data_IF_821843670983
#
_entry.id   IF_821843670983
#
_cell.length_a   1.000
_cell.length_b   1.000
_cell.length_c   1.000
_cell.angle_alpha   90.00
_cell.angle_beta   90.00
_cell.angle_gamma   90.00
#
_symmetry.space_group_name_H-M   'P 1'
#
loop_
_entity.id
_entity.type
_entity.pdbx_description
1 polymer ?
#
# COMPACT_ATOMS: atom_id res chain seq x y z
N UNK A 1 24.58 -6.99 5.91
CA UNK A 1 24.42 -8.54 5.97
C UNK A 1 23.31 -8.68 7.15
N UNK A 2 21.89 -8.64 6.70
CA UNK A 2 20.85 -9.87 7.65
C UNK A 2 20.05 -10.44 5.97
N UNK A 3 19.95 -11.22 5.58
CA UNK A 3 18.76 -12.03 5.01
C UNK A 3 17.94 -12.43 5.95
N UNK A 4 17.42 -11.84 5.23
CA UNK A 4 15.38 -12.47 5.56
C UNK A 4 15.24 -13.85 5.57
N UNK A 5 15.39 -14.73 5.76
CA UNK A 5 14.96 -16.01 5.84
C UNK A 5 13.18 -16.28 5.49
N UNK A 6 13.41 -16.40 3.95
CA UNK A 6 11.80 -17.22 3.36
C UNK A 6 11.69 -18.48 3.94
N UNK A 7 10.26 -18.79 4.85
CA UNK A 7 9.92 -19.66 5.34
C UNK A 7 8.66 -19.76 5.12
N UNK A 8 7.50 -21.13 4.71
CA UNK A 8 6.10 -20.91 4.72
C UNK A 8 5.48 -20.81 5.76
N UNK A 9 4.16 -20.48 5.44
CA UNK A 9 2.96 -20.23 6.47
C UNK A 9 2.17 -22.11 6.00
N UNK A 10 1.58 -22.55 6.59
CA UNK A 10 0.93 -23.70 6.69
C UNK A 10 -0.44 -23.72 6.35
N UNK A 11 -1.71 -24.52 5.15
CA UNK A 11 -2.79 -24.28 5.13
C UNK A 11 -3.49 -25.43 5.81
N UNK A 12 -4.98 -24.41 6.14
CA UNK A 12 -6.10 -24.94 6.24
C UNK A 12 -6.93 -24.71 7.30
N UNK A 13 -8.22 -24.48 6.61
CA UNK A 13 -9.53 -24.50 7.11
C UNK A 13 -10.49 -24.55 5.99
N UNK A 14 -11.63 -25.37 6.09
CA UNK A 14 -12.47 -25.39 5.37
C UNK A 14 -13.70 -24.17 4.61
N UNK A 15 -13.90 -23.88 3.64
CA UNK A 15 -15.16 -23.17 3.30
C UNK A 15 -16.15 -23.78 4.08
N UNK A 16 -17.59 -22.62 4.90
CA UNK A 16 -18.48 -22.96 4.78
C UNK A 16 -19.58 -21.95 4.40
N UNK A 17 -20.62 -22.02 3.72
CA UNK A 17 -21.37 -21.02 3.05
C UNK A 17 -22.54 -20.75 3.29
N UNK A 18 -23.34 -19.55 3.13
CA UNK A 18 -24.72 -18.94 2.71
C UNK A 18 -25.12 -18.27 4.22
N UNK A 19 -26.37 -17.39 4.18
CA UNK A 19 -27.24 -16.77 3.22
C UNK A 19 -27.99 -15.45 3.96
N UNK A 20 -27.73 -14.47 3.43
CA UNK A 20 -28.82 -13.70 3.20
C UNK A 20 -29.53 -12.87 4.69
N UNK A 21 -30.01 -11.65 4.87
CA UNK A 21 -31.60 -10.61 4.84
C UNK A 21 -31.15 -9.84 4.76
N UNK A 22 -31.65 -8.86 4.06
CA UNK A 22 -31.93 -7.11 3.75
C UNK A 22 -32.93 -6.82 4.19
N UNK A 23 -32.96 -5.38 5.14
CA UNK A 23 -34.57 -5.08 5.29
C UNK A 23 -34.13 -3.13 4.71
N UNK A 24 -35.45 -2.99 4.61
CA UNK A 24 -35.17 -1.68 3.85
C UNK A 24 -35.72 -0.76 4.47
N UNK A 25 -35.54 0.84 4.68
CA UNK A 25 -35.90 1.98 5.97
C UNK A 25 -36.56 2.82 5.28
N UNK A 26 -37.55 3.45 5.51
CA UNK A 26 -38.90 4.18 5.34
C UNK A 26 -38.64 5.76 5.06
N UNK A 27 -38.43 6.57 4.46
CA UNK A 27 -38.38 8.25 4.41
C UNK A 27 -39.51 8.72 5.12
N UNK A 28 -39.19 9.59 5.72
CA UNK A 28 -40.80 10.61 6.38
C UNK A 28 -39.71 12.17 5.80
N UNK A 29 -40.94 12.53 4.84
CA UNK A 29 -40.84 14.34 4.47
C UNK A 29 -41.60 15.12 5.35
N UNK A 30 -41.29 16.36 6.06
CA UNK A 30 -42.32 17.20 5.95
C UNK A 30 -41.52 18.66 5.30
N UNK A 31 -42.69 19.17 5.27
CA UNK A 31 -42.70 20.69 4.88
C UNK A 31 -42.82 21.96 5.89
N UNK A 32 -42.33 22.84 5.34
CA UNK A 32 -42.50 23.88 6.47
C UNK A 32 -42.25 25.19 5.47
N UNK A 33 -43.80 26.02 5.43
CA UNK A 33 -43.53 27.47 4.95
C UNK A 33 -42.51 28.42 5.33
N UNK A 34 -42.10 29.34 4.31
CA UNK A 34 -42.35 31.16 4.30
C UNK A 34 -42.24 31.59 5.46
N UNK A 35 -41.22 32.81 5.49
CA UNK A 35 -41.90 34.17 5.68
C UNK A 35 -40.94 35.33 4.65
N UNK A 36 -41.91 36.08 4.29
CA UNK A 36 -41.09 37.54 3.10
C UNK A 36 -40.90 38.21 3.98
N UNK A 37 -39.86 39.28 4.18
CA UNK A 37 -39.97 40.49 3.99
C UNK A 37 -39.01 41.34 3.37
N UNK A 38 -39.05 42.30 2.46
CA UNK A 38 -38.92 42.94 1.30
C UNK A 38 -38.69 44.17 2.29
N UNK A 39 -37.17 44.85 2.06
CA UNK A 39 -36.66 45.88 2.54
C UNK A 39 -35.85 46.54 1.02
N UNK A 40 -36.68 47.33 0.92
CA UNK A 40 -36.51 48.33 -0.66
C UNK A 40 -35.21 49.55 -0.22
N UNK A 41 -34.15 49.57 -0.62
CA UNK A 41 -33.29 50.79 -0.11
C UNK A 41 -32.27 50.62 -1.58
N UNK A 42 -32.93 51.81 -2.35
CA UNK A 42 -32.05 52.47 -3.25
C UNK A 42 -30.68 52.85 -3.19
N UNK A 43 -29.80 52.49 -3.40
CA UNK A 43 -28.38 53.80 -3.42
C UNK A 43 -27.78 53.82 -4.97
N UNK A 44 -27.67 55.02 -5.06
CA UNK A 44 -26.98 55.75 -5.83
C UNK A 44 -26.02 55.05 -6.61
N UNK A 45 -25.91 54.31 -8.25
CA UNK A 45 -24.48 53.98 -8.44
C UNK A 45 -23.39 54.98 -8.29
N UNK A 46 -22.04 55.09 -7.89
CA UNK A 46 -21.49 55.95 -8.01
C UNK A 46 -20.24 55.02 -8.83
N UNK A 47 -19.56 55.37 -10.07
CA UNK A 47 -18.67 54.49 -11.06
C UNK A 47 -17.23 54.97 -10.31
N UNK A 48 -16.67 54.36 -9.69
CA UNK A 48 -15.18 54.34 -9.20
C UNK A 48 -14.67 53.06 -9.87
N UNK A 49 -13.83 53.12 -11.21
CA UNK A 49 -13.52 52.13 -11.63
C UNK A 49 -11.90 52.20 -10.57
N UNK A 50 -12.27 50.93 -9.73
CA UNK A 50 -10.90 50.09 -9.10
C UNK A 50 -11.02 48.68 -9.78
N UNK A 51 -9.60 48.43 -10.52
CA UNK A 51 -8.98 47.28 -10.85
C UNK A 51 -9.18 46.38 -9.43
N UNK A 52 -10.07 45.68 -9.57
CA UNK A 52 -10.51 44.48 -8.39
C UNK A 52 -10.02 43.27 -9.37
N UNK A 53 -8.31 43.46 -9.23
CA UNK A 53 -8.04 41.42 -9.53
C UNK A 53 -8.90 40.69 -8.71
N UNK A 54 -9.44 40.30 -8.62
CA UNK A 54 -10.15 39.08 -8.36
C UNK A 54 -9.39 37.53 -8.27
N UNK A 55 -8.50 37.51 -7.60
CA UNK A 55 -7.51 36.86 -6.79
C UNK A 55 -8.21 35.61 -6.58
N UNK A 56 -8.47 34.83 -7.04
CA UNK A 56 -9.56 33.61 -6.65
C UNK A 56 -8.63 32.82 -5.85
N UNK A 57 -8.89 32.65 -4.86
CA UNK A 57 -7.32 31.71 -3.25
C UNK A 57 -8.78 30.61 -3.84
N UNK A 58 -8.50 29.76 -4.78
CA UNK A 58 -9.04 28.52 -4.29
C UNK A 58 -8.70 27.98 -3.07
N UNK A 59 -10.05 28.58 -2.40
CA UNK A 59 -9.93 27.32 -1.56
C UNK A 59 -9.71 25.94 -1.48
N UNK A 60 -9.42 25.57 -0.36
CA UNK A 60 -8.77 24.17 -0.58
C UNK A 60 -10.31 23.32 -0.65
N UNK A 61 -10.17 23.12 -1.93
CA UNK A 61 -11.91 22.06 -1.77
C UNK A 61 -12.12 21.04 -0.97
N UNK A 62 -13.21 20.91 -0.33
CA UNK A 62 -13.40 20.00 0.86
C UNK A 62 -13.70 19.11 0.03
N UNK A 63 -13.54 18.45 -0.75
CA UNK A 63 -13.60 17.28 -1.77
C UNK A 63 -11.95 16.42 -1.88
N UNK A 64 -12.36 15.23 -1.46
CA UNK A 64 -11.75 14.15 -1.28
C UNK A 64 -11.10 13.79 -2.71
N UNK A 65 -9.79 14.01 -2.67
CA UNK A 65 -9.66 13.98 -4.13
C UNK A 65 -10.00 12.74 -5.17
N UNK A 66 -9.90 12.67 -6.28
CA UNK A 66 -10.14 11.06 -7.09
C UNK A 66 -9.21 10.04 -7.28
N UNK A 67 -9.69 9.32 -7.89
CA UNK A 67 -8.20 8.09 -7.78
C UNK A 67 -7.41 8.50 -8.31
N UNK A 68 -8.30 8.85 -9.61
CA UNK A 68 -6.77 9.27 -11.13
C UNK A 68 -5.86 10.72 -10.50
N UNK A 69 -6.47 11.73 -9.94
CA UNK A 69 -5.92 12.60 -9.21
C UNK A 69 -4.41 11.89 -8.37
N UNK A 70 -5.11 10.78 -7.52
CA UNK A 70 -4.01 9.99 -6.87
C UNK A 70 -2.92 9.50 -7.61
N UNK A 71 -3.47 9.08 -8.66
CA UNK A 71 -2.03 8.24 -9.70
C UNK A 71 -1.54 9.56 -10.20
N UNK A 72 -2.13 10.28 -10.55
CA UNK A 72 -1.12 11.38 -11.09
C UNK A 72 -0.15 12.06 -10.29
N UNK A 73 -0.55 12.13 -9.07
CA UNK A 73 0.27 12.90 -7.98
C UNK A 73 1.78 11.72 -7.86
N UNK A 74 0.92 10.60 -7.90
CA UNK A 74 2.23 9.37 -7.76
C UNK A 74 3.60 9.39 -8.35
N UNK A 75 2.58 9.55 -10.41
CA UNK A 75 3.18 9.66 -11.34
C UNK A 75 4.32 10.59 -11.74
N UNK A 76 3.38 11.89 -11.16
CA UNK A 76 4.46 13.12 -10.90
C UNK A 76 5.36 13.03 -10.08
N UNK A 77 4.94 12.58 -8.75
CA UNK A 77 6.05 12.74 -7.92
C UNK A 77 7.14 11.61 -8.26
N UNK A 78 6.97 10.06 -8.74
CA UNK A 78 8.10 9.41 -9.25
C UNK A 78 7.80 9.18 -10.71
N UNK A 79 9.14 9.97 -11.16
CA UNK A 79 8.75 10.16 -13.32
C UNK A 79 9.75 9.04 -13.40
N UNK A 80 10.27 7.67 -12.83
CA UNK A 80 11.20 7.00 -13.64
C UNK A 80 9.71 5.78 -14.07
N UNK A 81 10.37 4.66 -15.18
CA UNK A 81 9.79 3.78 -15.21
C UNK A 81 9.99 2.99 -14.34
N UNK A 82 8.74 1.98 -13.72
CA UNK A 82 8.25 0.64 -12.47
C UNK A 82 8.78 -0.21 -13.65
N UNK A 83 9.42 -1.55 -13.49
CA UNK A 83 8.84 -2.50 -14.40
C UNK A 83 7.39 -3.01 -14.30
N UNK A 84 7.02 -3.27 -15.09
CA UNK A 84 5.49 -4.12 -15.19
C UNK A 84 5.39 -4.72 -13.83
N UNK A 85 5.66 -5.71 -13.97
CA UNK A 85 5.53 -6.79 -12.70
C UNK A 85 5.37 -6.42 -11.45
N UNK A 86 6.11 -5.06 -11.25
CA UNK A 86 6.01 -4.03 -9.72
C UNK A 86 4.82 -2.96 -10.21
N UNK A 87 4.87 -2.33 -11.02
CA UNK A 87 3.67 -1.02 -11.27
C UNK A 87 2.38 -1.82 -11.41
N UNK A 88 1.82 -2.77 -12.14
CA UNK A 88 0.41 -3.39 -12.09
C UNK A 88 0.10 -3.14 -10.50
N UNK A 89 0.94 -4.13 -9.27
CA UNK A 89 0.40 -4.41 -8.50
C UNK A 89 0.46 -3.18 -7.47
N UNK A 90 1.19 -1.93 -7.61
CA UNK A 90 1.43 -0.98 -6.89
C UNK A 90 -0.06 -0.20 -7.40
N UNK A 91 -0.37 0.07 -8.91
CA UNK A 91 -1.09 0.85 -8.96
C UNK A 91 -2.44 -0.02 -8.25
N UNK A 92 -2.85 -1.12 -8.24
CA UNK A 92 -4.18 -1.41 -7.29
C UNK A 92 -3.77 -1.43 -5.93
N UNK A 93 -2.99 -1.55 -5.40
CA UNK A 93 -2.87 -1.10 -3.93
C UNK A 93 -2.84 0.39 -3.69
N UNK A 94 -2.54 1.24 -4.53
CA UNK A 94 -2.93 2.97 -4.70
C UNK A 94 -4.13 3.12 -4.52
N UNK A 95 -5.08 2.25 -5.60
CA UNK A 95 -6.18 1.79 -5.63
C UNK A 95 -7.20 2.16 -4.47
N UNK A 96 -6.93 0.40 -3.69
CA UNK A 96 -7.34 0.25 -2.82
C UNK A 96 -6.98 0.80 -1.68
N UNK A 97 -5.68 1.63 -1.17
CA UNK A 97 -5.49 2.47 -0.08
C UNK A 97 -6.28 3.63 -0.72
N UNK A 98 -6.22 4.35 -1.39
CA UNK A 98 -6.80 5.31 -2.11
C UNK A 98 -8.26 5.48 -1.44
N UNK A 99 -9.22 4.55 -2.11
CA UNK A 99 -10.84 4.11 -1.50
C UNK A 99 -10.62 4.04 0.24
N UNK A 100 -10.10 3.27 1.07
CA UNK A 100 -10.00 3.66 2.21
C UNK A 100 -9.66 4.62 3.16
N UNK A 101 -8.62 5.47 2.44
CA UNK A 101 -7.60 6.60 3.32
C UNK A 101 -8.78 7.77 3.39
N UNK A 102 -9.93 7.40 2.10
CA UNK A 102 -11.23 9.27 2.05
C UNK A 102 -12.50 8.35 2.48
N UNK A 103 -12.09 6.99 2.82
CA UNK A 103 -13.64 6.53 3.56
C UNK A 103 -13.79 8.15 4.64
N UNK A 104 -15.13 8.48 4.70
CA UNK A 104 -15.70 9.36 6.22
C UNK A 104 -14.96 8.42 7.69
N UNK A 105 -15.01 7.40 7.57
CA UNK A 105 -14.61 6.32 9.15
C UNK A 105 -13.02 6.22 9.01
N UNK A 106 -12.30 7.03 7.85
CA UNK A 106 -10.89 6.32 8.00
C UNK A 106 -10.01 6.83 9.11
N UNK A 107 -9.53 6.28 10.12
CA UNK A 107 -8.84 6.95 10.97
C UNK A 107 -6.95 6.23 10.89
N UNK A 108 -6.00 7.01 10.50
CA UNK A 108 -5.03 6.33 10.79
C UNK A 108 -4.68 5.21 12.33
N UNK A 109 -3.91 4.18 11.45
CA UNK A 109 -3.62 3.09 12.45
C UNK A 109 -1.84 2.46 12.43
N UNK A 110 -1.46 2.92 13.32
CA UNK A 110 -0.49 2.11 13.55
C UNK A 110 0.09 0.72 13.13
N UNK A 111 -1.19 0.24 13.35
CA UNK A 111 -1.22 -1.61 13.26
C UNK A 111 -1.02 -1.71 11.66
N UNK A 112 -2.44 -0.68 11.26
CA UNK A 112 -2.68 -0.73 9.78
C UNK A 112 -0.74 -0.02 8.84
N UNK A 113 -0.41 0.77 9.42
CA UNK A 113 0.91 0.93 9.01
C UNK A 113 2.11 0.06 9.17
N UNK A 114 2.20 -0.38 9.66
CA UNK A 114 3.07 -2.06 10.13
C UNK A 114 2.54 -2.74 9.03
N UNK A 115 1.28 -3.16 8.78
CA UNK A 115 0.72 -4.16 7.80
C UNK A 115 0.83 -3.83 6.39
N UNK A 116 0.77 -2.36 5.89
CA UNK A 116 1.18 -2.07 4.87
C UNK A 116 2.85 -2.08 4.16
N UNK A 117 3.83 -1.53 5.12
CA UNK A 117 4.68 -1.28 5.05
C UNK A 117 5.62 -2.73 5.13
N UNK A 118 5.21 -3.55 5.93
CA UNK A 118 5.26 -5.51 5.49
C UNK A 118 4.48 -5.56 4.28
N UNK A 119 3.94 -5.45 3.56
CA UNK A 119 3.32 -5.67 2.22
C UNK A 119 4.24 -4.98 1.00
N UNK A 120 4.69 -4.10 1.10
CA UNK A 120 5.35 -2.81 0.56
C UNK A 120 6.43 -3.73 0.60
N UNK A 121 7.42 -3.67 0.77
CA UNK A 121 8.61 -4.60 1.35
C UNK A 121 8.46 -5.95 0.62
N UNK A 122 7.78 -6.50 0.86
CA UNK A 122 7.53 -7.72 0.15
C UNK A 122 7.23 -7.87 -1.05
N UNK A 123 6.62 -7.02 -1.28
CA UNK A 123 6.36 -6.80 -3.35
C UNK A 123 7.39 -5.88 -3.45
N UNK A 124 8.39 -5.05 -2.49
CA UNK A 124 9.39 -4.25 -3.56
C UNK A 124 10.85 -5.16 -3.20
N UNK A 125 10.87 -6.52 -2.52
CA UNK A 125 11.80 -7.50 -2.50
C UNK A 125 12.24 -7.78 -4.18
N UNK A 126 13.53 -7.92 -4.56
CA UNK A 126 14.01 -7.95 -5.29
C UNK A 126 14.13 -7.17 -6.40
N UNK A 127 13.50 -5.76 -6.54
CA UNK A 127 13.34 -4.24 -7.29
C UNK A 127 15.16 -3.83 -7.07
N UNK A 128 15.49 -3.79 -8.36
CA UNK A 128 17.20 -3.60 -9.06
C UNK A 128 17.86 -2.42 -8.36
N UNK A 129 16.95 -1.15 -7.51
CA UNK A 129 17.56 -0.19 -6.86
C UNK A 129 17.14 0.06 -5.43
N UNK A 130 17.47 0.30 -4.33
CA UNK A 130 16.82 0.22 -2.98
C UNK A 130 17.19 1.77 -2.83
N UNK A 131 17.31 2.69 -3.57
CA UNK A 131 17.25 3.84 -3.84
C UNK A 131 15.79 4.14 -4.16
N UNK A 132 15.39 3.93 -5.55
CA UNK A 132 14.24 3.80 -5.98
C UNK A 132 13.32 3.03 -5.61
N UNK A 133 13.24 1.97 -4.76
CA UNK A 133 12.31 1.48 -3.39
C UNK A 133 12.09 2.36 -2.58
N UNK A 134 12.74 2.81 -1.85
CA UNK A 134 12.52 4.75 -1.16
C UNK A 134 11.59 5.27 -1.39
N UNK A 135 11.98 5.77 -3.23
CA UNK A 135 11.68 6.75 -3.30
C UNK A 135 10.02 6.61 -4.09
N UNK A 136 9.68 5.86 -4.59
CA UNK A 136 8.40 4.91 -4.48
C UNK A 136 7.56 4.30 -3.35
N UNK A 137 8.54 4.33 -2.28
CA UNK A 137 7.36 4.13 -1.42
C UNK A 137 7.12 5.60 -0.49
N UNK A 138 7.96 6.75 -0.47
CA UNK A 138 8.10 8.07 -0.31
C UNK A 138 6.52 8.58 -1.32
N UNK A 139 6.79 8.21 -2.62
CA UNK A 139 5.50 9.11 -3.55
C UNK A 139 4.70 8.50 -3.44
N UNK A 140 4.69 7.30 -2.91
CA UNK A 140 3.24 6.36 -3.17
C UNK A 140 2.68 7.08 -2.05
N UNK A 141 3.45 7.21 -0.57
CA UNK A 141 2.41 8.04 0.43
C UNK A 141 1.95 9.03 0.73
N UNK A 142 3.38 9.93 -0.22
CA UNK A 142 2.97 11.55 -0.08
C UNK A 142 1.44 11.56 -1.51
N UNK A 143 1.31 10.43 -2.27
CA UNK A 143 -0.20 10.87 -3.18
C UNK A 143 -0.92 10.69 -2.57
N UNK A 144 -1.11 10.04 -1.08
CA UNK A 144 -2.08 9.92 -0.70
C UNK A 144 -2.26 10.63 0.68
N UNK A 145 -1.60 11.82 0.37
CA UNK A 145 -1.68 13.18 1.56
C UNK A 145 -1.46 11.92 2.67
N UNK A 146 -0.48 11.70 2.45
CA UNK A 146 0.15 10.77 4.00
C UNK A 146 1.59 10.95 4.51
N UNK A 147 2.22 11.06 5.58
CA UNK A 147 3.44 10.98 5.86
C UNK A 147 4.20 9.63 5.81
N UNK A 148 5.14 9.64 4.75
CA UNK A 148 6.00 8.11 4.52
C UNK A 148 6.77 8.33 5.51
N UNK A 149 7.49 9.17 6.64
CA UNK A 149 8.64 8.93 8.18
C UNK A 149 7.49 8.54 8.86
N UNK A 150 6.61 8.95 9.14
CA UNK A 150 5.60 8.39 10.48
C UNK A 150 5.41 6.84 9.98
N UNK A 151 5.22 6.28 9.09
CA UNK A 151 4.55 4.84 8.71
C UNK A 151 6.05 4.23 8.85
N UNK A 152 7.06 4.76 8.71
CA UNK A 152 8.20 3.83 8.74
C UNK A 152 8.11 3.72 10.35
N UNK A 153 8.44 4.98 10.85
CA UNK A 153 8.85 4.78 12.29
C UNK A 153 7.80 3.82 13.66
N UNK A 154 6.58 4.13 12.77
CA UNK A 154 5.53 3.59 13.55
C UNK A 154 5.41 2.09 13.43
N UNK A 155 5.91 1.67 12.49
CA UNK A 155 5.72 0.20 11.75
C UNK A 155 7.09 -0.16 12.50
N UNK A 156 8.05 0.31 12.36
CA UNK A 156 9.43 -0.32 14.06
C UNK A 156 8.92 -0.26 14.92
N UNK A 157 8.75 1.00 15.11
CA UNK A 157 8.00 1.00 16.79
C UNK A 157 7.62 -0.21 17.17
N UNK A 158 6.64 -0.65 16.11
CA UNK A 158 5.75 -1.79 16.82
C UNK A 158 6.27 -3.09 16.37
N UNK A 159 7.42 -2.99 15.59
CA UNK A 159 7.70 -4.30 15.13
C UNK A 159 9.62 -4.75 16.45
N UNK A 160 9.88 -3.58 17.07
CA UNK A 160 10.67 -3.81 17.73
C UNK A 160 9.57 -4.27 19.72
N UNK A 161 8.87 -3.63 19.75
CA UNK A 161 7.43 -3.83 20.70
C UNK A 161 7.24 -5.11 20.90
N UNK A 162 6.94 -5.88 19.48
CA UNK A 162 6.20 -7.03 18.98
C UNK A 162 7.31 -8.15 19.60
N UNK A 163 8.84 -7.93 18.99
CA UNK A 163 10.00 -8.45 19.57
C UNK A 163 10.55 -8.83 20.95
N UNK A 164 9.55 -8.42 21.90
CA UNK A 164 10.02 -8.59 23.10
C UNK A 164 8.83 -9.14 24.00
N UNK A 165 7.98 -9.25 23.00
CA UNK A 165 6.68 -10.06 23.74
C UNK A 165 6.73 -11.51 23.36
N UNK A 166 5.73 -12.42 23.64
CA UNK A 166 5.07 -13.28 23.65
C UNK A 166 3.27 -13.41 23.52
N UNK A 167 2.89 -15.10 23.05
CA UNK A 167 1.46 -15.40 22.64
C UNK A 167 0.71 -14.46 23.81
N UNK A 168 1.18 -14.73 25.53
CA UNK A 168 -0.26 -14.07 26.18
C UNK A 168 0.54 -12.50 26.60
N UNK A 169 1.66 -12.32 26.29
CA UNK A 169 2.22 -10.65 26.89
C UNK A 169 1.46 -9.67 25.40
N UNK A 170 1.33 -10.28 24.63
CA UNK A 170 0.63 -9.54 23.47
C UNK A 170 -0.73 -9.18 23.19
N UNK A 171 -1.15 -10.25 23.85
CA UNK A 171 -3.06 -10.30 24.08
C UNK A 171 -2.97 -9.41 25.39
N UNK A 172 -2.32 -9.74 26.48
CA UNK A 172 -2.04 -8.88 27.43
C UNK A 172 -1.86 -6.73 27.65
N UNK A 173 -2.04 -6.74 26.04
CA UNK A 173 -1.85 -5.21 26.15
C UNK A 173 -2.66 -4.33 27.04
N UNK A 174 -3.93 -5.07 27.13
CA UNK A 174 -4.81 -4.02 27.59
C UNK A 174 -4.88 -3.78 29.51
N UNK A 175 -3.74 -4.83 29.94
CA UNK A 175 -3.37 -4.50 31.09
C UNK A 175 -2.00 -4.03 31.71
N UNK A 176 -1.27 -3.68 30.91
CA UNK A 176 -0.36 -2.82 30.67
C UNK A 176 0.15 -1.67 30.28
N UNK A 177 0.91 -1.03 30.75
CA UNK A 177 1.18 0.12 30.33
C UNK A 177 2.71 0.83 29.62
N UNK A 178 2.81 1.27 28.44
CA UNK A 178 3.37 1.70 27.32
C UNK A 178 2.55 2.62 26.10
N UNK A 179 3.75 2.70 25.40
CA UNK A 179 3.30 3.24 24.75
C UNK A 179 2.50 2.88 23.62
N UNK A 180 3.15 1.51 22.81
CA UNK A 180 2.41 0.49 21.83
C UNK A 180 1.48 0.01 22.64
N UNK A 181 1.48 -0.07 24.05
CA UNK A 181 -0.16 -0.96 24.41
C UNK A 181 -1.04 0.27 24.72
N UNK A 182 -1.09 1.51 24.94
CA UNK A 182 -1.84 2.85 24.74
C UNK A 182 -2.20 2.88 23.30
N UNK A 183 -1.36 2.82 22.42
CA UNK A 183 -2.20 2.47 20.93
C UNK A 183 -3.02 1.42 20.60
N UNK A 184 -2.82 0.38 21.30
CA UNK A 184 -3.34 -0.96 21.10
C UNK A 184 -4.57 -0.73 21.64
N UNK A 185 -4.64 -0.15 22.84
CA UNK A 185 -6.29 0.46 23.77
C UNK A 185 -6.72 1.39 23.18
N UNK A 186 -6.39 2.55 22.66
CA UNK A 186 -7.03 3.25 21.35
C UNK A 186 -7.99 2.69 20.61
N UNK A 187 -7.28 1.74 19.95
CA UNK A 187 -7.33 1.28 18.50
C UNK A 187 -8.48 0.14 19.43
N UNK A 188 -8.67 -0.87 20.35
CA UNK A 188 -9.60 -1.58 20.63
C UNK A 188 -10.91 -0.53 20.94
N UNK A 189 -10.79 0.40 21.89
CA UNK A 189 -11.96 1.41 21.99
C UNK A 189 -12.74 1.53 20.75
N UNK A 190 -11.94 2.55 19.76
CA UNK A 190 -12.47 3.12 18.69
C UNK A 190 -13.24 1.66 17.83
N UNK A 191 -12.37 0.33 17.68
CA UNK A 191 -13.34 -1.06 17.06
C UNK A 191 -14.65 -1.54 17.55
N UNK A 192 -14.63 -1.31 19.35
CA UNK A 192 -15.61 -1.40 20.09
C UNK A 192 -16.76 -0.77 19.94
N UNK A 193 -16.90 0.42 18.80
CA UNK A 193 -17.97 1.41 18.93
C UNK A 193 -17.62 2.87 18.96
N UNK A 194 -16.51 3.02 19.92
CA UNK A 194 -16.55 4.40 20.72
C UNK A 194 -15.73 5.92 20.13
N UNK A 195 -15.47 5.55 18.47
CA UNK A 195 -14.99 6.31 17.63
C UNK A 195 -14.78 5.76 16.18
N UNK A 196 -14.15 6.48 15.54
CA UNK A 196 -13.90 5.76 13.81
C UNK A 196 -12.92 5.10 13.99
N UNK A 197 -13.55 3.73 13.16
CA UNK A 197 -12.74 2.38 12.81
C UNK A 197 -12.66 2.25 11.72
N UNK A 198 -11.94 1.88 10.85
CA UNK A 198 -11.46 1.32 9.60
C UNK A 198 -11.20 0.55 9.53
N UNK A 199 -11.46 -1.21 9.31
CA UNK A 199 -10.65 -2.06 9.52
C UNK A 199 -10.17 -2.19 7.46
N UNK A 200 -9.20 -2.50 7.58
CA UNK A 200 -8.78 -2.67 6.18
C UNK A 200 -7.91 -3.67 6.40
N UNK A 201 -7.38 -4.70 5.11
CA UNK A 201 -6.68 -6.38 4.44
C UNK A 201 -4.89 -5.59 5.26
N UNK A 202 -4.75 -4.37 5.36
CA UNK A 202 -3.45 -3.97 5.73
C UNK A 202 -3.51 -4.33 7.26
N UNK A 203 -4.36 -3.85 8.23
CA UNK A 203 -4.67 -3.96 9.45
C UNK A 203 -4.46 -5.71 9.85
N UNK A 204 -5.17 -6.70 9.13
CA UNK A 204 -4.90 -7.81 9.64
C UNK A 204 -3.22 -8.63 9.07
N UNK A 205 -2.92 -8.03 7.87
CA UNK A 205 -1.20 -8.24 7.24
C UNK A 205 -0.55 -7.55 9.15
N UNK A 206 -0.87 -6.41 9.70
CA UNK A 206 -0.52 -5.71 10.70
C UNK A 206 -0.31 -6.71 11.61
N UNK A 207 -1.24 -7.20 12.12
CA UNK A 207 -2.03 -8.10 13.30
C UNK A 207 -1.02 -9.52 12.80
N UNK A 208 -1.12 -10.17 11.85
CA UNK A 208 -0.36 -11.06 11.38
C UNK A 208 1.55 -10.84 12.19
N UNK A 209 1.99 -9.70 11.47
CA UNK A 209 2.97 -9.31 11.80
C UNK A 209 3.35 -9.64 13.22
N UNK A 210 2.82 -8.69 13.58
CA UNK A 210 3.14 -8.48 15.27
C UNK A 210 2.84 -10.28 15.80
N UNK A 211 2.15 -10.88 15.39
CA UNK A 211 2.25 -12.71 16.01
C UNK A 211 3.59 -13.38 15.80
N UNK A 212 4.21 -12.30 14.29
CA UNK A 212 5.08 -13.56 14.07
C UNK A 212 6.41 -12.85 14.13
N UNK A 213 6.35 -11.49 14.68
CA UNK A 213 7.42 -11.33 15.49
C UNK A 213 7.79 -11.46 16.81
N UNK A 214 6.59 -12.13 17.84
CA UNK A 214 6.58 -12.33 19.26
C UNK A 214 6.58 -13.79 19.11
N UNK A 215 6.97 -14.57 18.09
CA UNK A 215 7.31 -15.71 17.88
C UNK A 215 6.08 -16.63 18.16
N UNK A 216 4.23 -15.92 18.16
CA UNK A 216 3.62 -16.76 18.45
C UNK A 216 2.21 -17.03 17.34
N UNK A 217 2.67 -17.61 16.30
CA UNK A 217 1.52 -17.73 14.94
C UNK A 217 0.80 -18.39 15.00
N UNK A 218 0.01 -19.24 16.06
CA UNK A 218 -0.83 -19.98 16.59
C UNK A 218 -2.06 -19.22 16.61
N UNK A 219 -3.49 -19.75 15.90
CA UNK A 219 -4.73 -19.46 15.66
C UNK A 219 -5.18 -19.05 16.99
N UNK A 220 -5.15 -19.64 18.19
CA UNK A 220 -5.81 -19.20 19.50
C UNK A 220 -5.48 -18.19 19.99
N UNK A 221 -3.76 -17.60 19.51
CA UNK A 221 -3.47 -16.44 19.77
C UNK A 221 -4.08 -15.53 19.35
N UNK A 222 -3.93 -15.51 17.98
CA UNK A 222 -4.65 -14.45 17.36
C UNK A 222 -6.17 -14.16 17.17
N UNK A 223 -7.10 -15.25 17.97
CA UNK A 223 -8.31 -15.48 18.43
C UNK A 223 -8.35 -14.43 19.22
N UNK A 224 -7.54 -14.18 20.32
CA UNK A 224 -7.56 -13.74 21.80
C UNK A 224 -7.42 -12.59 21.66
N UNK A 225 -5.98 -11.93 20.39
CA UNK A 225 -5.84 -10.78 20.05
C UNK A 225 -6.99 -9.92 19.55
N UNK A 226 -7.43 -10.75 18.59
CA UNK A 226 -8.73 -10.39 18.04
C UNK A 226 -9.68 -9.58 18.62
N UNK A 227 -10.23 -10.81 20.15
CA UNK A 227 -10.80 -10.26 20.73
C UNK A 227 -10.90 -9.24 21.74
N UNK A 228 -9.30 -8.78 22.04
CA UNK A 228 -9.29 -8.01 23.06
C UNK A 228 -8.96 -6.71 22.22
N UNK A 229 -9.26 -6.81 20.68
CA UNK A 229 -9.12 -5.55 20.33
C UNK A 229 -10.44 -5.61 19.53
N UNK A 230 -11.43 -5.99 19.77
CA UNK A 230 -13.14 -5.93 19.26
C UNK A 230 -12.78 -6.02 17.65
N UNK A 231 -12.10 -6.85 17.11
CA UNK A 231 -11.86 -6.67 15.47
C UNK A 231 -13.00 -8.56 15.53
N UNK A 232 -13.29 -8.90 14.26
CA UNK A 232 -13.84 -9.84 13.44
C UNK A 232 -12.83 -10.35 12.96
N UNK A 233 -12.41 -11.91 13.68
CA UNK A 233 -11.71 -12.63 13.50
C UNK A 233 -12.22 -13.40 12.49
N UNK A 234 -12.87 -13.76 11.70
CA UNK A 234 -13.68 -14.15 10.33
C UNK A 234 -12.85 -13.49 9.47
N UNK A 235 -13.38 -11.97 9.54
CA UNK A 235 -13.00 -11.28 8.53
C UNK A 235 -10.96 -11.31 8.47
N UNK A 236 -10.32 -10.89 9.75
CA UNK A 236 -9.26 -11.58 9.67
C UNK A 236 -8.38 -12.17 8.71
N UNK A 237 -9.45 -14.25 9.15
CA UNK A 237 -8.49 -15.25 8.35
C UNK A 237 -8.91 -14.60 7.28
N UNK A 238 -10.13 -14.23 6.54
CA UNK A 238 -10.53 -13.85 4.97
C UNK A 238 -9.11 -13.35 4.64
N UNK A 239 -8.93 -11.96 4.64
CA UNK A 239 -8.04 -11.19 4.09
C UNK A 239 -6.67 -11.96 4.66
N UNK A 240 -6.28 -12.65 5.50
CA UNK A 240 -4.62 -12.91 5.45
C UNK A 240 -4.78 -14.15 4.24
N UNK A 241 -5.98 -15.25 4.29
CA UNK A 241 -5.82 -15.81 2.76
C UNK A 241 -5.62 -15.20 1.58
N UNK A 242 -6.23 -14.23 1.59
CA UNK A 242 -6.27 -13.22 0.29
C UNK A 242 -4.66 -12.73 0.44
N UNK A 243 -4.28 -12.42 1.20
CA UNK A 243 -2.91 -11.66 1.33
C UNK A 243 -2.01 -12.89 0.97
N UNK A 244 -1.73 -14.67 1.64
CA UNK A 244 -1.16 -15.05 0.78
C UNK A 244 -1.05 -15.51 -0.20
N UNK A 245 -2.24 -15.59 -1.15
CA UNK A 245 -2.48 -16.14 -2.69
C UNK A 245 -2.03 -15.08 -3.13
N UNK A 246 -2.10 -13.48 -2.76
CA UNK A 246 -1.08 -12.72 -3.75
C UNK A 246 0.20 -12.66 -3.54
N UNK A 247 0.75 -12.84 -2.13
CA UNK A 247 2.41 -13.18 -2.34
C UNK A 247 2.83 -14.55 -3.17
N UNK A 248 1.75 -15.16 -3.17
CA UNK A 248 2.36 -17.03 -4.05
C UNK A 248 2.82 -16.72 -5.41
N UNK A 249 1.48 -15.66 -5.80
CA UNK A 249 1.37 -15.35 -7.45
C UNK A 249 2.58 -14.20 -7.17
N UNK A 250 2.77 -13.17 -6.79
CA UNK A 250 3.75 -12.63 -6.41
C UNK A 250 5.48 -13.20 -7.09
N UNK A 251 5.81 -13.90 -5.96
CA UNK A 251 6.77 -14.69 -6.06
C UNK A 251 7.01 -15.29 -7.60
N UNK A 252 5.80 -16.24 -7.88
CA UNK A 252 6.04 -17.10 -9.09
C UNK A 252 6.25 -15.97 -10.15
N UNK A 253 5.54 -14.82 -9.90
CA UNK A 253 5.93 -14.33 -11.16
C UNK A 253 7.27 -13.58 -11.38
N UNK A 254 7.60 -13.18 -9.89
CA UNK A 254 9.44 -12.55 -10.16
C UNK A 254 10.17 -14.22 -10.39
N UNK A 255 9.74 -14.95 -10.27
CA UNK A 255 10.73 -16.17 -10.45
C UNK A 255 10.71 -16.24 -12.20
N UNK A 256 9.32 -16.48 -13.01
CA UNK A 256 9.25 -16.74 -14.39
C UNK A 256 10.01 -15.51 -15.17
N UNK A 257 9.99 -14.26 -14.50
CA UNK A 257 10.77 -13.17 -14.78
C UNK A 257 12.21 -13.01 -15.22
N UNK A 258 12.47 -13.58 -13.94
CA UNK A 258 14.12 -13.74 -13.45
C UNK A 258 14.30 -14.34 -14.87
N UNK A 259 13.78 -15.41 -14.56
CA UNK A 259 14.44 -16.43 -15.98
C UNK A 259 14.17 -16.36 -17.50
N UNK A 260 13.05 -15.55 -17.59
CA UNK A 260 12.70 -14.95 -18.61
C UNK A 260 14.19 -14.07 -19.04
N UNK A 261 14.71 -13.17 -18.00
CA UNK A 261 15.98 -12.01 -18.26
C UNK A 261 16.91 -12.73 -18.44
N UNK A 262 17.20 -13.83 -17.56
CA UNK A 262 18.69 -14.41 -17.50
C UNK A 262 18.58 -15.21 -19.05
N UNK A 263 17.59 -15.36 -19.60
CA UNK A 263 17.61 -16.03 -21.04
C UNK A 263 17.61 -15.24 -21.99
N UNK A 264 17.43 -14.10 -21.79
CA UNK A 264 17.37 -12.67 -22.92
C UNK A 264 18.79 -12.59 -22.74
N UNK A 265 19.62 -12.36 -21.50
CA UNK A 265 20.95 -11.83 -21.32
C UNK A 265 21.51 -13.26 -21.93
N UNK A 266 21.73 -14.61 -21.70
CA UNK A 266 22.19 -15.68 -22.16
C UNK A 266 22.39 -15.65 -23.90
N UNK A 267 20.92 -15.37 -24.55
CA UNK A 267 20.70 -15.18 -25.24
C UNK A 267 21.49 -13.70 -26.45
N UNK A 268 21.64 -12.87 -25.71
CA UNK A 268 22.28 -11.84 -26.01
C UNK A 268 23.74 -11.84 -26.05
N UNK A 269 24.60 -12.19 -25.15
CA UNK A 269 25.91 -12.75 -24.75
C UNK A 269 26.47 -13.58 -26.14
N UNK A 270 25.57 -14.66 -26.40
CA UNK A 270 25.50 -15.87 -27.90
C UNK A 270 26.17 -15.10 -29.28
N UNK A 271 24.63 -13.77 -28.87
CA UNK A 271 24.64 -13.08 -29.98
C UNK A 271 26.17 -12.31 -30.52
N UNK A 272 26.55 -11.63 -29.29
CA UNK A 272 27.55 -10.79 -29.23
C UNK A 272 28.68 -11.48 -29.43
N UNK A 273 29.23 -12.53 -28.86
CA UNK A 273 29.79 -13.87 -29.13
C UNK A 273 30.06 -14.06 -30.59
N UNK A 274 29.06 -14.47 -31.06
CA UNK A 274 29.36 -14.85 -32.67
C UNK A 274 29.23 -13.49 -33.57
N UNK A 275 28.50 -12.42 -33.24
CA UNK A 275 29.05 -11.36 -34.02
C UNK A 275 30.79 -11.18 -33.95
N UNK A 276 31.60 -11.15 -32.62
CA UNK A 276 32.74 -11.11 -32.43
C UNK A 276 33.42 -11.87 -33.24
N UNK A 277 33.35 -13.42 -32.93
CA UNK A 277 33.97 -14.26 -33.94
C UNK A 277 34.07 -14.40 -35.26
N UNK A 278 32.64 -13.75 -36.13
CA UNK A 278 32.47 -13.12 -37.50
C UNK A 278 33.19 -12.08 -37.36
N UNK A 279 33.16 -10.91 -36.93
CA UNK A 279 33.65 -9.94 -36.97
C UNK A 279 35.01 -10.49 -37.28
N UNK A 280 35.92 -11.15 -36.51
CA UNK A 280 37.63 -11.16 -36.48
C UNK A 280 37.39 -12.48 -37.97
N UNK A 281 36.75 -13.55 -38.15
CA UNK A 281 36.85 -14.18 -39.40
C UNK A 281 37.20 -13.82 -40.81
N UNK A 282 35.93 -12.28 -40.97
CA UNK A 282 35.82 -11.31 -41.70
C UNK A 282 37.26 -10.57 -41.96
N UNK A 283 37.81 -10.08 -40.94
CA UNK A 283 38.97 -9.03 -40.65
C UNK A 283 39.92 -10.18 -41.20
N UNK A 284 40.55 -11.49 -40.80
CA UNK A 284 41.13 -12.32 -41.13
C UNK A 284 40.88 -12.85 -43.00
N UNK A 285 39.99 -13.04 -43.34
CA UNK A 285 40.09 -13.04 -45.08
C UNK A 285 40.61 -12.19 -45.38
N UNK A 286 39.78 -10.45 -45.09
CA UNK A 286 40.32 -9.48 -45.98
C UNK A 286 41.92 -9.22 -45.49
N UNK A 287 42.74 -9.37 -44.74
CA UNK A 287 43.83 -9.29 -44.90
C UNK A 287 44.85 -11.06 -45.86
N UNK A 288 44.23 -11.71 -45.35
CA UNK A 288 44.44 -12.76 -46.35
C UNK A 288 44.48 -12.55 -47.83
N UNK A 289 43.35 -11.72 -48.06
CA UNK A 289 43.17 -11.32 -49.87
C UNK A 289 44.15 -10.53 -50.14
N UNK A 290 44.21 -9.22 -49.68
CA UNK A 290 46.05 -8.50 -49.60
C UNK A 290 46.79 -9.20 -50.20
N UNK A 291 47.38 -9.63 -49.17
CA UNK A 291 48.03 -10.79 -49.30
C UNK A 291 48.63 -11.67 -50.65
N UNK A 292 47.57 -12.20 -51.10
CA UNK A 292 47.93 -13.36 -52.35
C UNK A 292 47.53 -11.94 -53.84
N UNK A 293 47.55 -10.47 -54.12
CA UNK A 293 47.01 -9.41 -55.09
C UNK A 293 48.20 -8.73 -55.35
N UNK A 294 49.47 -8.94 -54.54
CA UNK A 294 50.76 -8.62 -54.42
C UNK A 294 52.25 -9.12 -55.06
N UNK A 295 51.89 -10.43 -55.23
CA UNK A 295 52.76 -11.19 -56.15
C UNK A 295 51.96 -11.54 -57.87
#
# INVERSE_FOLDING_TARGET
MAAIASLPFAAGVRHVSSSERRSTVPVSSSVGSSNSAKIVCGVKCNRISSRLVVRCVAAQSDVPPTVSETKYNFLKAYKKPIPSIYNTVLQELLVQQHLMRYKRTYQYDPVFALGFVTVYEQLMEGYPSNEDKDQIFRSYINALNEDPDQYRANAKKLEEWARTQNGSSLVEFSTKEGEVEGLLKDISERAGGKGNFSYSRFFAVGLFRLLELANAPEPSVLEKLCTALNINKRSVDRDLDVYRNLLTKLVQAKELLKEYVDREKKKREERVESQSQKANETITKCTGDIHLTML
#
